data_IF_362743249605
#
_entry.id   IF_362743249605
#
_cell.length_a   1.000
_cell.length_b   1.000
_cell.length_c   1.000
_cell.angle_alpha   90.00
_cell.angle_beta   90.00
_cell.angle_gamma   90.00
#
_symmetry.space_group_name_H-M   'P 1'
#
loop_
_entity.id
_entity.type
_entity.pdbx_description
1 polymer ?
#
# COMPACT_ATOMS: atom_id res chain seq x y z
N UNK A 1 -28.24 -68.98 32.55
CA UNK A 1 -27.51 -67.95 33.00
C UNK A 1 -26.66 -67.41 31.70
N UNK A 2 -27.06 -65.92 31.08
CA UNK A 2 -26.43 -65.51 30.33
C UNK A 2 -25.69 -64.11 30.99
N UNK A 3 -23.85 -64.11 30.53
CA UNK A 3 -23.18 -63.48 30.80
C UNK A 3 -23.18 -62.37 29.54
N UNK A 4 -23.37 -61.26 30.64
CA UNK A 4 -23.38 -59.75 29.87
C UNK A 4 -22.32 -59.52 29.92
N UNK A 5 -21.77 -59.25 28.58
CA UNK A 5 -20.28 -58.47 28.13
C UNK A 5 -20.45 -57.29 28.47
N UNK A 6 -19.59 -56.46 29.05
CA UNK A 6 -19.67 -55.22 29.45
C UNK A 6 -18.78 -54.94 28.16
N UNK A 7 -19.71 -54.12 27.45
CA UNK A 7 -18.86 -53.37 26.22
C UNK A 7 -18.23 -51.99 26.81
N UNK A 8 -16.58 -52.32 26.88
CA UNK A 8 -15.71 -51.18 27.36
C UNK A 8 -16.00 -50.48 26.22
N UNK A 9 -16.88 -48.99 26.20
CA UNK A 9 -16.72 -47.68 25.10
C UNK A 9 -15.22 -47.45 24.96
N UNK A 10 -14.39 -47.77 24.31
CA UNK A 10 -13.20 -47.29 24.18
C UNK A 10 -13.81 -45.47 23.50
N UNK A 11 -14.51 -44.39 23.81
CA UNK A 11 -14.43 -43.02 24.21
C UNK A 11 -12.88 -42.52 23.78
N UNK A 12 -11.85 -42.79 24.32
CA UNK A 12 -10.54 -41.91 24.21
C UNK A 12 -10.13 -42.16 22.77
N UNK A 13 -10.24 -43.49 22.02
CA UNK A 13 -9.60 -43.11 20.26
C UNK A 13 -10.65 -42.11 19.55
N UNK A 14 -11.59 -42.31 19.40
CA UNK A 14 -12.60 -41.32 19.08
C UNK A 14 -12.12 -39.67 19.12
N UNK A 15 -11.77 -39.39 20.25
CA UNK A 15 -11.02 -37.92 20.60
C UNK A 15 -10.06 -37.68 20.66
N UNK A 16 -9.14 -38.50 20.36
CA UNK A 16 -8.02 -38.17 19.44
C UNK A 16 -7.58 -38.63 18.01
N UNK A 17 -8.55 -39.30 17.58
CA UNK A 17 -8.66 -38.47 16.31
C UNK A 17 -8.95 -37.71 15.74
N UNK A 18 -10.67 -36.68 16.33
CA UNK A 18 -10.96 -35.32 16.49
C UNK A 18 -10.11 -34.61 16.55
N UNK A 19 -9.42 -34.83 17.80
CA UNK A 19 -8.20 -33.92 17.81
C UNK A 19 -7.30 -33.44 17.24
N UNK A 20 -6.43 -34.74 16.47
CA UNK A 20 -5.29 -34.59 15.62
C UNK A 20 -6.12 -33.95 13.94
N UNK A 21 -7.21 -34.48 13.41
CA UNK A 21 -8.24 -34.29 12.32
C UNK A 21 -7.58 -32.62 12.53
N UNK A 22 -8.53 -31.78 14.02
CA UNK A 22 -8.66 -30.61 13.99
C UNK A 22 -7.38 -29.59 13.60
N UNK A 23 -6.34 -30.41 14.36
CA UNK A 23 -4.96 -29.42 14.42
C UNK A 23 -4.51 -29.69 13.19
N UNK A 24 -4.72 -30.54 12.16
CA UNK A 24 -4.44 -30.56 10.81
C UNK A 24 -4.99 -29.49 10.04
N UNK A 25 -6.08 -30.00 10.47
CA UNK A 25 -7.35 -28.38 9.48
C UNK A 25 -6.43 -26.91 9.86
N UNK A 26 -6.63 -26.62 11.41
CA UNK A 26 -5.88 -25.72 11.89
C UNK A 26 -5.11 -25.21 11.15
N UNK A 27 -4.08 -25.98 11.40
CA UNK A 27 -2.46 -25.67 10.37
C UNK A 27 -2.44 -26.02 8.86
N UNK A 28 -3.16 -26.51 8.36
CA UNK A 28 -3.57 -26.23 6.89
C UNK A 28 -4.16 -24.83 6.34
N UNK A 29 -5.32 -24.19 7.41
CA UNK A 29 -5.26 -23.00 7.08
C UNK A 29 -4.73 -21.89 7.27
N UNK A 30 -3.56 -21.90 8.73
CA UNK A 30 -2.65 -21.29 8.93
C UNK A 30 -1.57 -20.84 7.53
N UNK A 31 -1.29 -22.09 7.43
CA UNK A 31 -0.22 -21.97 6.10
C UNK A 31 -1.21 -21.57 4.87
N UNK A 32 -2.34 -21.89 4.74
CA UNK A 32 -3.14 -20.92 3.33
C UNK A 32 -3.22 -19.62 3.64
N UNK A 33 -3.36 -18.91 4.65
CA UNK A 33 -3.29 -17.69 4.96
C UNK A 33 -2.10 -17.08 5.00
N UNK A 34 -1.04 -17.31 5.64
CA UNK A 34 0.21 -16.85 5.39
C UNK A 34 0.74 -16.76 3.94
N UNK A 35 0.30 -17.85 2.86
CA UNK A 35 0.68 -17.61 1.50
C UNK A 35 -0.51 -16.38 0.79
N UNK A 36 -1.76 -16.24 1.23
CA UNK A 36 -2.07 -15.33 1.12
C UNK A 36 -1.75 -13.95 0.95
N UNK A 37 -0.88 -14.02 2.43
CA UNK A 37 -0.62 -12.59 2.85
C UNK A 37 1.06 -12.16 2.14
N UNK A 38 1.67 -12.96 1.74
CA UNK A 38 2.76 -13.09 1.05
C UNK A 38 2.37 -12.23 -0.09
N UNK A 39 1.48 -12.91 -1.28
CA UNK A 39 1.01 -12.80 -2.64
C UNK A 39 0.05 -10.94 -2.51
N UNK A 40 -0.39 -11.09 -1.50
CA UNK A 40 -0.90 -9.32 -1.60
C UNK A 40 -0.07 -8.64 -1.07
N UNK A 41 1.03 -8.60 0.02
CA UNK A 41 2.58 -8.34 -0.19
C UNK A 41 3.20 -7.96 -0.85
N UNK A 42 3.06 -8.89 -2.06
CA UNK A 42 4.42 -9.04 -3.42
C UNK A 42 3.38 -8.04 -4.23
N UNK A 43 2.52 -7.95 -4.32
CA UNK A 43 1.05 -6.99 -5.17
C UNK A 43 1.05 -5.87 -4.39
N UNK A 44 1.25 -5.37 -3.16
CA UNK A 44 1.73 -4.28 -2.59
C UNK A 44 2.97 -3.65 -2.96
N UNK A 45 3.76 -4.46 -3.21
CA UNK A 45 5.71 -3.68 -3.32
C UNK A 45 5.75 -3.39 -4.84
N UNK A 46 5.17 -4.27 -5.62
CA UNK A 46 5.34 -4.46 -6.90
C UNK A 46 4.27 -3.10 -7.52
N UNK A 47 3.19 -2.53 -6.72
CA UNK A 47 2.09 -1.97 -6.78
C UNK A 47 3.02 -0.09 -6.43
N UNK A 48 3.33 -0.47 -5.12
CA UNK A 48 4.00 0.73 -4.50
C UNK A 48 5.35 1.20 -5.78
N UNK A 49 6.29 0.24 -6.04
CA UNK A 49 7.24 0.16 -7.05
C UNK A 49 6.87 1.03 -8.24
N UNK A 50 5.74 0.77 -9.05
CA UNK A 50 5.13 1.16 -10.08
C UNK A 50 4.96 2.49 -10.11
N UNK A 51 4.17 3.02 -9.12
CA UNK A 51 3.67 4.42 -8.69
C UNK A 51 4.74 5.51 -8.25
N UNK A 52 5.46 4.77 -7.25
CA UNK A 52 7.01 5.61 -6.85
C UNK A 52 8.03 6.38 -8.38
N UNK A 53 7.78 5.01 -9.19
CA UNK A 53 8.11 5.64 -10.28
C UNK A 53 7.33 6.53 -11.78
N UNK A 54 6.18 6.37 -11.19
CA UNK A 54 5.15 6.94 -12.76
C UNK A 54 4.20 8.08 -11.31
N UNK A 55 4.64 8.99 -10.40
CA UNK A 55 3.69 10.06 -9.66
C UNK A 55 2.30 10.44 -10.56
N UNK A 56 3.27 10.99 -11.97
CA UNK A 56 1.77 11.23 -12.58
C UNK A 56 0.82 10.56 -12.94
N UNK A 57 0.96 9.59 -12.70
CA UNK A 57 -0.45 8.18 -12.68
C UNK A 57 -0.88 7.96 -11.88
N UNK A 58 0.02 8.11 -10.73
CA UNK A 58 -0.99 7.91 -9.29
C UNK A 58 -1.62 9.02 -9.04
N UNK A 59 -1.67 10.41 -9.36
CA UNK A 59 -2.50 11.54 -9.20
C UNK A 59 -3.73 11.16 -10.28
N UNK A 60 -3.43 11.01 -11.31
CA UNK A 60 -4.65 10.37 -12.09
C UNK A 60 -5.50 9.04 -11.88
N UNK A 61 -4.75 8.16 -11.42
CA UNK A 61 -5.35 6.91 -11.33
C UNK A 61 -6.52 7.14 -9.66
N UNK A 62 -5.25 7.60 -8.17
CA UNK A 62 -5.96 7.37 -6.90
C UNK A 62 -6.55 9.17 -6.60
N UNK A 63 -6.28 9.96 -6.88
CA UNK A 63 -6.47 11.24 -6.72
C UNK A 63 -7.16 11.60 -7.91
N UNK A 64 -7.79 11.40 -8.97
CA UNK A 64 -8.62 11.68 -10.24
C UNK A 64 -8.50 12.69 -10.81
N UNK A 65 -7.02 13.22 -10.51
CA UNK A 65 -6.97 14.95 -10.91
C UNK A 65 -6.60 14.24 -12.55
N UNK A 66 -6.95 15.36 -13.32
CA UNK A 66 -6.71 15.27 -14.86
C UNK A 66 -5.60 16.25 -14.91
N UNK A 67 -4.26 16.16 -15.66
CA UNK A 67 -3.13 16.32 -15.56
C UNK A 67 -3.15 16.68 -17.03
N UNK A 68 -2.68 17.87 -17.39
CA UNK A 68 -2.71 18.76 -18.86
C UNK A 68 -0.64 17.62 -19.36
N UNK A 69 -1.05 17.41 -20.00
CA UNK A 69 0.54 16.98 -21.05
C UNK A 69 2.15 17.43 -20.02
N UNK A 70 2.46 18.83 -20.09
CA UNK A 70 3.30 19.62 -19.87
C UNK A 70 3.18 19.22 -17.97
N UNK A 71 2.04 18.95 -17.10
CA UNK A 71 2.20 18.90 -15.64
C UNK A 71 3.05 17.66 -15.60
N UNK A 72 2.38 16.35 -16.36
CA UNK A 72 2.45 15.17 -16.30
C UNK A 72 4.16 15.24 -16.57
N UNK A 73 4.73 15.83 -17.41
CA UNK A 73 6.21 15.90 -17.60
C UNK A 73 7.05 16.63 -16.59
N UNK A 74 6.36 17.37 -15.74
CA UNK A 74 7.23 18.33 -14.76
C UNK A 74 7.11 17.04 -13.01
N UNK A 75 5.58 16.88 -13.15
CA UNK A 75 5.44 15.69 -11.90
C UNK A 75 6.60 14.29 -12.36
N UNK A 76 7.00 14.20 -13.51
CA UNK A 76 8.02 12.87 -14.14
C UNK A 76 9.59 13.48 -13.67
N UNK A 77 9.61 14.76 -14.14
CA UNK A 77 11.31 15.21 -14.17
C UNK A 77 11.08 15.50 -12.35
N UNK A 78 10.17 16.26 -11.95
CA UNK A 78 10.55 16.58 -10.39
C UNK A 78 10.73 14.99 -9.33
N UNK A 79 10.27 14.15 -9.85
CA UNK A 79 10.19 12.51 -9.23
C UNK A 79 11.68 11.73 -10.00
N UNK A 80 12.43 12.13 -11.26
CA UNK A 80 13.12 11.53 -11.66
C UNK A 80 14.67 12.18 -11.69
N UNK A 81 14.44 13.88 -11.20
CA UNK A 81 15.99 14.35 -11.06
C UNK A 81 16.34 14.75 -9.43
N UNK A 82 17.37 14.92 -8.96
CA UNK A 82 17.57 15.39 -7.81
C UNK A 82 17.30 16.63 -7.71
N UNK A 83 17.59 17.23 -8.56
CA UNK A 83 17.46 18.92 -8.33
C UNK A 83 16.89 19.55 -9.99
N UNK A 84 15.56 19.92 -9.64
CA UNK A 84 14.57 20.56 -10.56
C UNK A 84 14.14 22.44 -10.61
N UNK A 85 14.65 23.26 -11.42
CA UNK A 85 14.12 24.55 -11.91
C UNK A 85 13.42 24.89 -13.13
N UNK A 86 11.97 24.97 -12.27
CA UNK A 86 10.39 25.14 -13.03
C UNK A 86 10.65 26.60 -13.54
N UNK A 87 10.96 26.85 -14.52
CA UNK A 87 10.89 28.34 -15.13
C UNK A 87 9.05 28.01 -15.81
N UNK A 88 8.40 29.08 -15.43
CA UNK A 88 7.53 28.63 -16.18
C UNK A 88 6.44 30.89 -15.87
N UNK A 89 5.58 30.94 -16.95
CA UNK A 89 4.38 32.23 -16.47
C UNK A 89 4.01 31.84 -15.47
N UNK A 90 2.85 32.93 -15.69
CA UNK A 90 2.13 33.81 -14.18
C UNK A 90 1.09 32.47 -14.40
N UNK A 91 0.28 31.79 -13.48
CA UNK A 91 -1.33 30.89 -13.21
C UNK A 91 -1.19 29.74 -14.49
N UNK A 92 0.45 29.30 -14.87
CA UNK A 92 1.07 27.76 -14.95
C UNK A 92 0.65 27.09 -14.23
N UNK A 93 0.07 26.77 -13.19
CA UNK A 93 -0.28 26.00 -12.09
C UNK A 93 1.09 25.40 -11.21
N UNK A 94 2.23 26.14 -10.85
CA UNK A 94 3.18 26.09 -10.48
C UNK A 94 2.97 25.40 -9.11
N UNK A 95 2.59 26.09 -7.99
CA UNK A 95 2.12 26.06 -6.97
C UNK A 95 1.49 24.50 -6.65
N UNK A 96 0.27 24.75 -7.46
CA UNK A 96 -0.32 23.33 -7.67
C UNK A 96 0.35 21.69 -7.65
N UNK A 97 1.31 21.97 -8.79
CA UNK A 97 1.98 21.04 -9.50
C UNK A 97 3.01 20.54 -7.64
N UNK A 98 3.65 21.84 -7.13
CA UNK A 98 4.66 20.92 -6.24
C UNK A 98 3.91 20.73 -4.87
N UNK A 99 2.53 21.06 -4.86
CA UNK A 99 1.45 20.84 -3.84
C UNK A 99 1.19 19.50 -3.77
N UNK A 100 1.02 18.87 -4.84
CA UNK A 100 0.23 18.20 -5.42
C UNK A 100 1.68 16.99 -5.29
N UNK A 101 2.87 17.04 -6.34
CA UNK A 101 4.04 16.43 -5.84
C UNK A 101 4.58 15.80 -4.43
N UNK A 102 4.02 16.87 -3.31
CA UNK A 102 4.32 16.82 -2.05
C UNK A 102 3.57 15.61 -1.51
N UNK A 103 2.25 15.99 -1.94
CA UNK A 103 1.19 14.70 -1.34
C UNK A 103 1.50 13.92 -1.84
N UNK A 104 1.93 13.38 -3.31
CA UNK A 104 2.01 12.42 -3.59
C UNK A 104 3.27 11.44 -2.97
N UNK A 105 4.50 11.93 -2.61
CA UNK A 105 5.35 11.94 -1.98
C UNK A 105 5.36 11.34 -0.59
N UNK A 106 4.46 12.06 -0.09
CA UNK A 106 3.86 11.83 1.53
C UNK A 106 2.98 10.54 1.82
N UNK A 107 2.73 10.54 0.73
CA UNK A 107 1.47 9.28 0.25
C UNK A 107 2.09 8.08 0.16
N UNK A 108 3.22 7.90 -0.93
CA UNK A 108 3.88 6.88 -1.28
C UNK A 108 5.27 6.29 -0.60
N UNK A 109 6.11 7.86 -0.22
CA UNK A 109 6.75 7.14 0.64
C UNK A 109 6.78 7.52 2.20
N UNK A 110 6.58 6.47 3.20
CA UNK A 110 6.41 6.37 4.73
C UNK A 110 7.24 7.20 4.97
N UNK A 111 7.35 7.97 6.67
CA UNK A 111 8.30 8.59 7.32
C UNK A 111 9.14 9.48 6.49
N UNK A 112 8.92 10.29 5.07
CA UNK A 112 8.87 11.13 4.19
C UNK A 112 8.70 12.67 4.64
N UNK A 113 9.65 13.51 4.58
CA UNK A 113 9.73 14.77 5.28
C UNK A 113 9.75 15.65 3.85
N UNK A 114 8.40 16.47 3.80
CA UNK A 114 8.67 17.83 2.58
C UNK A 114 8.38 18.91 3.06
N UNK A 115 9.97 20.04 2.89
CA UNK A 115 9.85 21.25 3.63
C UNK A 115 9.84 22.61 2.22
N UNK A 116 9.02 23.08 2.11
CA UNK A 116 8.57 24.14 1.48
C UNK A 116 8.83 25.42 2.18
N UNK A 117 9.85 26.27 1.51
CA UNK A 117 9.80 27.07 2.03
C UNK A 117 9.62 28.40 0.44
N UNK A 118 9.22 29.80 0.77
CA UNK A 118 9.22 31.12 0.05
C UNK A 118 9.32 32.03 0.80
N UNK A 119 9.27 32.95 0.00
CA UNK A 119 9.73 34.50 0.48
C UNK A 119 8.71 35.16 1.31
N UNK A 120 7.58 34.75 1.39
CA UNK A 120 6.19 35.22 2.39
C UNK A 120 5.72 34.04 2.82
N UNK A 121 5.51 34.22 4.19
CA UNK A 121 4.77 32.84 4.92
C UNK A 121 3.36 32.87 4.31
N UNK A 122 2.51 33.88 3.82
CA UNK A 122 1.88 34.04 3.31
C UNK A 122 1.27 32.83 1.74
N UNK A 123 2.76 32.79 1.18
CA UNK A 123 3.18 32.26 -0.23
C UNK A 123 3.60 30.12 0.17
N UNK A 124 3.82 30.19 1.55
CA UNK A 124 4.25 28.90 1.48
C UNK A 124 3.23 28.13 2.30
N UNK A 125 2.22 28.98 2.75
CA UNK A 125 0.57 28.80 3.46
C UNK A 125 -0.46 28.10 2.11
N UNK A 126 0.01 28.53 0.85
CA UNK A 126 -0.99 28.27 -0.11
C UNK A 126 -0.71 26.94 -0.88
N UNK A 127 0.12 26.11 -0.13
CA UNK A 127 0.78 24.57 -0.46
C UNK A 127 0.07 24.00 0.88
N UNK A 128 -0.64 24.33 1.29
CA UNK A 128 -1.13 23.48 2.51
C UNK A 128 -3.05 23.20 2.31
#
# INVERSE_FOLDING_TARGET
MARGGYRVNNGFGQNARRTTDDMTKRSMNITKKEEIDKKFEDKLIDWCTFYRRNIHRFAEHYLGIRLHFYQKIMLYLMNLCPQVVILCSRASAKSFITALYACCVCILYPNSKVLVSALTKKQAGLCY
#
